data_IF_761577253158
#
_entry.id   IF_761577253158
#
_cell.length_a   1.000
_cell.length_b   1.000
_cell.length_c   1.000
_cell.angle_alpha   90.00
_cell.angle_beta   90.00
_cell.angle_gamma   90.00
#
_symmetry.space_group_name_H-M   'P 1'
#
loop_
_entity.id
_entity.type
_entity.pdbx_description
1 polymer ?
#
# COMPACT_ATOMS: atom_id res chain seq x y z
N UNK A 1 -15.20 -6.30 -13.96
CA UNK A 1 -15.25 -6.02 -12.47
C UNK A 1 -14.86 -4.28 -12.37
N UNK A 2 -14.75 -3.85 -10.97
CA UNK A 2 -14.27 -2.75 -10.63
C UNK A 2 -13.69 -2.98 -9.20
N UNK A 3 -12.41 -2.61 -9.60
CA UNK A 3 -11.74 -2.93 -8.18
C UNK A 3 -11.95 -1.26 -6.84
N UNK A 4 -12.20 -1.83 -5.61
CA UNK A 4 -11.93 -0.62 -4.55
C UNK A 4 -11.36 0.16 -4.75
N UNK A 5 -11.26 1.16 -4.48
CA UNK A 5 -9.83 1.82 -3.84
C UNK A 5 -10.15 2.63 -2.58
N UNK A 6 -9.06 2.37 -1.37
CA UNK A 6 -8.88 2.66 -0.50
C UNK A 6 -8.04 3.47 -0.36
N UNK A 7 -8.54 4.97 0.23
CA UNK A 7 -7.51 6.06 0.90
C UNK A 7 -7.54 5.97 2.26
N UNK A 8 -6.42 5.70 3.07
CA UNK A 8 -6.34 5.76 4.68
C UNK A 8 -4.88 6.15 4.77
N UNK A 9 -4.63 6.64 6.50
CA UNK A 9 -4.04 6.96 7.04
C UNK A 9 -4.05 7.31 8.71
N UNK A 10 -2.94 7.02 9.09
CA UNK A 10 -2.83 7.26 10.90
C UNK A 10 -3.82 8.06 11.23
N UNK A 11 -3.22 9.23 10.78
CA UNK A 11 -3.89 11.13 11.13
C UNK A 11 -4.75 11.23 9.68
N UNK A 12 -5.34 12.24 10.69
CA UNK A 12 -5.91 13.19 9.73
C UNK A 12 -5.16 13.96 8.69
N UNK A 13 -5.44 15.07 7.97
CA UNK A 13 -5.01 16.52 7.46
C UNK A 13 -3.64 15.82 5.95
N UNK A 14 -3.83 14.29 5.82
CA UNK A 14 -2.73 13.35 4.56
C UNK A 14 -3.23 13.79 3.03
N UNK A 15 -4.84 14.16 2.86
CA UNK A 15 -4.62 14.35 1.76
C UNK A 15 -5.64 13.60 0.91
N UNK A 16 -6.72 12.72 1.49
CA UNK A 16 -7.45 11.65 1.22
C UNK A 16 -8.45 12.08 0.65
N UNK A 17 -9.38 13.35 1.41
CA UNK A 17 -10.66 13.92 0.53
C UNK A 17 -10.64 14.65 -0.39
N UNK A 18 -8.70 15.23 -0.92
CA UNK A 18 -8.39 15.96 -1.97
C UNK A 18 -7.98 14.80 -3.28
N UNK A 19 -7.88 13.64 -2.87
CA UNK A 19 -7.75 12.88 -4.15
C UNK A 19 -9.07 12.29 -4.29
N UNK A 20 -9.78 12.29 -3.13
CA UNK A 20 -11.09 12.13 -4.06
C UNK A 20 -12.11 13.41 -4.53
N UNK A 21 -11.79 14.75 -4.56
CA UNK A 21 -12.02 15.73 -4.94
C UNK A 21 -11.33 15.56 -6.39
N UNK A 22 -10.25 15.08 -6.64
CA UNK A 22 -9.52 15.18 -7.97
C UNK A 22 -10.46 14.15 -8.80
N UNK A 23 -10.91 12.51 -8.03
CA UNK A 23 -11.57 11.67 -8.72
C UNK A 23 -12.63 12.06 -9.26
N UNK A 24 -13.47 13.15 -8.14
CA UNK A 24 -14.44 13.70 -8.72
C UNK A 24 -14.76 14.46 -10.01
N UNK A 25 -13.72 14.88 -10.58
CA UNK A 25 -13.60 16.02 -11.74
C UNK A 25 -13.43 14.92 -13.09
N UNK A 26 -12.73 13.62 -12.75
CA UNK A 26 -12.18 12.76 -13.58
C UNK A 26 -13.35 11.73 -14.32
N UNK A 27 -13.92 10.76 -13.07
CA UNK A 27 -14.68 10.22 -12.91
C UNK A 27 -16.40 10.37 -13.23
N UNK A 28 -16.63 9.17 -14.04
CA UNK A 28 -18.22 9.32 -14.79
C UNK A 28 -18.87 9.34 -13.37
N UNK A 29 -19.62 10.55 -14.02
CA UNK A 29 -20.95 10.74 -13.26
C UNK A 29 -20.34 10.65 -11.70
N UNK A 30 -19.29 11.20 -11.08
CA UNK A 30 -18.99 10.89 -9.71
C UNK A 30 -19.87 11.34 -8.77
N UNK A 31 -20.16 10.91 -7.59
CA UNK A 31 -20.85 11.52 -6.42
C UNK A 31 -19.84 11.32 -5.18
N UNK A 32 -19.05 12.20 -4.78
CA UNK A 32 -19.13 12.53 -2.96
C UNK A 32 -20.10 12.45 -2.24
N UNK A 33 -19.95 11.29 -1.31
CA UNK A 33 -20.91 11.38 -0.02
C UNK A 33 -20.26 11.39 1.00
N UNK A 34 -20.49 12.22 2.37
CA UNK A 34 -19.90 12.19 3.69
C UNK A 34 -20.89 10.91 4.36
N UNK A 35 -22.35 11.55 4.31
CA UNK A 35 -22.90 10.79 4.59
C UNK A 35 -24.31 10.29 3.56
N UNK A 36 -24.61 9.03 3.45
CA UNK A 36 -25.50 8.84 2.51
C UNK A 36 -26.24 7.29 3.05
N UNK A 37 -27.45 7.63 3.21
CA UNK A 37 -28.32 5.79 3.37
C UNK A 37 -28.02 5.12 2.07
N UNK A 38 -27.75 3.45 2.72
CA UNK A 38 -27.68 2.71 1.56
C UNK A 38 -28.64 2.60 0.53
N UNK A 39 -30.25 2.64 1.71
CA UNK A 39 -31.36 3.06 0.23
C UNK A 39 -30.99 4.29 -0.64
N UNK A 40 -30.45 5.31 -0.47
CA UNK A 40 -30.19 6.16 -1.69
C UNK A 40 -29.39 5.90 -2.39
N UNK A 41 -28.06 5.33 -1.59
CA UNK A 41 -27.17 4.42 -2.89
C UNK A 41 -27.98 3.50 -3.88
N UNK A 42 -28.60 2.70 -3.17
CA UNK A 42 -29.00 1.14 -4.30
C UNK A 42 -29.87 1.71 -5.58
N UNK A 43 -30.85 2.55 -5.17
CA UNK A 43 -31.64 3.86 -5.82
C UNK A 43 -31.10 4.25 -6.98
N UNK A 44 -29.74 5.22 -6.74
CA UNK A 44 -29.49 5.87 -7.47
C UNK A 44 -28.49 5.03 -8.21
N UNK A 45 -27.57 3.88 -7.94
CA UNK A 45 -26.60 2.69 -8.55
C UNK A 45 -28.19 2.65 -9.95
N UNK A 46 -29.23 1.85 -9.41
CA UNK A 46 -30.20 1.38 -10.19
C UNK A 46 -30.91 2.59 -11.33
N UNK A 47 -30.96 3.78 -10.90
CA UNK A 47 -31.53 4.95 -11.54
C UNK A 47 -30.81 4.67 -12.80
N UNK A 48 -29.21 4.50 -12.89
CA UNK A 48 -27.80 5.18 -13.77
C UNK A 48 -27.83 3.62 -15.07
N UNK A 49 -28.88 2.77 -14.65
CA UNK A 49 -29.20 1.74 -15.65
C UNK A 49 -27.17 1.36 -16.07
N UNK A 50 -26.93 0.94 -17.32
CA UNK A 50 -25.66 0.09 -17.47
C UNK A 50 -24.22 0.92 -16.97
N UNK A 51 -24.41 1.88 -16.90
CA UNK A 51 -23.69 2.59 -16.56
C UNK A 51 -23.63 3.57 -15.16
N UNK A 52 -23.21 2.79 -14.27
CA UNK A 52 -23.55 3.54 -12.59
C UNK A 52 -22.38 4.53 -12.77
N UNK A 53 -22.41 5.44 -11.54
CA UNK A 53 -22.07 6.44 -11.14
C UNK A 53 -20.73 6.04 -10.35
N UNK A 54 -19.74 6.62 -10.14
CA UNK A 54 -18.66 6.74 -9.42
C UNK A 54 -18.64 7.07 -8.06
N UNK A 55 -19.28 6.07 -7.09
CA UNK A 55 -19.58 6.63 -5.85
C UNK A 55 -17.68 7.12 -4.82
N UNK A 56 -17.93 7.94 -4.23
CA UNK A 56 -16.57 8.40 -3.79
C UNK A 56 -17.31 9.19 -2.22
N UNK A 57 -17.04 8.00 -1.24
CA UNK A 57 -17.41 7.98 0.57
C UNK A 57 -16.02 8.76 1.42
N UNK A 58 -16.02 9.53 1.75
CA UNK A 58 -15.04 10.24 2.63
C UNK A 58 -15.83 9.29 3.87
N UNK A 59 -14.68 9.73 5.08
CA UNK A 59 -14.78 9.82 6.50
C UNK A 59 -15.63 8.28 6.33
N UNK A 60 -15.19 7.04 5.73
CA UNK A 60 -15.62 5.73 5.51
C UNK A 60 -15.73 5.43 7.11
N UNK A 61 -13.87 5.75 7.69
CA UNK A 61 -13.78 5.22 9.35
C UNK A 61 -14.92 5.66 9.79
N UNK A 62 -15.93 6.53 9.60
CA UNK A 62 -16.44 7.17 10.72
C UNK A 62 -17.75 6.10 10.54
N UNK A 63 -18.28 5.62 9.64
CA UNK A 63 -19.55 5.05 9.42
C UNK A 63 -19.24 3.88 9.83
N UNK A 64 -17.78 3.10 9.29
CA UNK A 64 -17.58 1.53 9.89
C UNK A 64 -17.07 1.71 10.78
N UNK A 65 -16.26 2.72 11.18
CA UNK A 65 -15.66 2.14 12.87
C UNK A 65 -16.36 2.53 14.34
N UNK A 66 -17.74 2.38 14.10
CA UNK A 66 -18.09 2.24 15.35
C UNK A 66 -19.37 1.12 15.36
N UNK A 67 -19.23 0.17 16.67
CA UNK A 67 -20.00 -1.27 17.02
C UNK A 67 -21.02 -1.27 16.23
N UNK A 68 -21.37 -2.34 15.46
CA UNK A 68 -22.51 -3.06 15.02
C UNK A 68 -23.57 -2.32 14.49
N UNK A 69 -23.67 -1.06 13.56
CA UNK A 69 -25.10 -0.68 13.19
C UNK A 69 -25.35 -1.15 12.00
N UNK A 70 -26.38 -1.96 12.00
CA UNK A 70 -27.06 -2.02 10.66
C UNK A 70 -26.98 -1.45 9.48
N UNK A 71 -26.87 -0.35 9.48
CA UNK A 71 -26.77 0.49 8.57
C UNK A 71 -25.29 0.31 8.01
N UNK A 72 -24.21 0.58 8.96
CA UNK A 72 -23.13 0.03 8.29
C UNK A 72 -22.95 -1.63 7.79
N UNK A 73 -23.23 -2.21 8.33
CA UNK A 73 -22.99 -3.66 7.41
C UNK A 73 -24.28 -3.93 6.49
N UNK A 74 -25.22 -3.41 6.58
CA UNK A 74 -25.99 -2.81 4.66
C UNK A 74 -25.30 -2.41 3.86
N UNK A 75 -24.40 -1.27 4.42
CA UNK A 75 -23.29 -0.51 3.43
C UNK A 75 -21.80 -1.37 2.96
N UNK A 76 -21.83 -1.72 4.15
CA UNK A 76 -20.31 -2.93 3.91
C UNK A 76 -21.09 -3.97 2.81
N UNK A 77 -22.07 -4.84 3.01
CA UNK A 77 -22.93 -5.45 2.10
C UNK A 77 -22.85 -5.10 0.71
N UNK A 78 -23.11 -4.05 0.50
CA UNK A 78 -23.60 -3.40 -0.90
C UNK A 78 -22.35 -3.00 -1.50
N UNK A 79 -21.11 -2.69 -1.23
CA UNK A 79 -19.78 -2.53 -1.66
C UNK A 79 -19.02 -3.76 -1.96
N UNK A 80 -19.51 -5.27 -0.57
CA UNK A 80 -18.72 -6.15 -1.40
C UNK A 80 -19.71 -6.98 -2.41
N UNK A 81 -20.84 -6.66 -2.74
CA UNK A 81 -21.09 -7.25 -3.59
C UNK A 81 -20.98 -6.53 -4.99
N UNK A 82 -21.39 -5.21 -4.94
CA UNK A 82 -21.01 -4.26 -6.16
C UNK A 82 -20.10 -4.05 -6.83
N UNK A 83 -18.60 -5.11 -6.50
CA UNK A 83 -17.39 -4.57 -7.28
C UNK A 83 -17.77 -5.31 -8.62
N UNK A 84 -18.77 -6.71 -8.54
CA UNK A 84 -18.41 -7.55 -9.96
C UNK A 84 -20.05 -6.84 -10.52
N UNK A 85 -20.12 -6.89 -11.61
CA UNK A 85 -21.55 -6.51 -12.49
C UNK A 85 -22.33 -7.72 -12.56
N UNK A 86 -23.31 -7.61 -12.39
CA UNK A 86 -24.54 -8.25 -12.02
C UNK A 86 -25.19 -8.80 -10.65
N UNK A 87 -24.44 -8.30 -9.78
CA UNK A 87 -24.73 -8.54 -8.44
C UNK A 87 -25.83 -7.22 -7.98
N UNK A 88 -27.05 -8.04 -7.31
CA UNK A 88 -28.10 -7.70 -7.07
C UNK A 88 -28.36 -7.82 -5.39
N UNK A 89 -29.03 -6.47 -4.97
CA UNK A 89 -29.62 -6.69 -3.75
C UNK A 89 -31.29 -6.78 -3.70
N UNK A 90 -31.66 -7.59 -2.81
CA UNK A 90 -33.35 -7.74 -2.38
C UNK A 90 -33.70 -6.65 -1.02
N UNK A 91 -35.01 -5.68 -1.84
CA UNK A 91 -35.52 -4.52 -1.02
C UNK A 91 -36.43 -4.65 -0.59
N UNK A 92 -37.04 -4.14 0.33
CA UNK A 92 -38.83 -4.33 0.29
C UNK A 92 -39.21 -3.26 0.11
N UNK A 93 -40.06 -2.70 -0.76
CA UNK A 93 -40.75 -1.63 -1.42
C UNK A 93 -42.43 -1.93 -1.10
N UNK A 94 -42.69 -0.53 -0.66
CA UNK A 94 -44.47 -0.30 -0.35
C UNK A 94 -44.74 -0.34 0.81
N UNK A 95 -45.89 0.39 1.05
CA UNK A 95 -46.52 0.53 1.58
C UNK A 95 -47.06 -0.62 2.96
N UNK A 96 -47.09 -0.18 3.97
CA UNK A 96 -47.09 -1.35 5.22
C UNK A 96 -47.94 -2.88 4.45
N UNK A 97 -49.39 -2.64 3.64
CA UNK A 97 -50.03 -3.27 3.24
C UNK A 97 -49.74 -4.04 1.59
N UNK A 98 -48.59 -3.43 1.13
CA UNK A 98 -48.34 -3.90 -0.20
C UNK A 98 -47.07 -4.10 -0.57
N UNK A 99 -46.42 -4.67 0.23
CA UNK A 99 -44.65 -5.07 0.46
C UNK A 99 -44.55 -5.56 -0.80
N UNK A 100 -43.46 -5.57 -1.46
CA UNK A 100 -43.21 -6.27 -2.59
C UNK A 100 -41.68 -6.13 -2.26
N UNK A 101 -41.10 -7.53 -2.74
CA UNK A 101 -39.31 -7.74 -2.61
C UNK A 101 -38.73 -6.92 -3.93
N UNK A 102 -38.21 -6.27 -4.56
CA UNK A 102 -37.43 -5.49 -5.74
C UNK A 102 -36.37 -5.83 -5.46
N UNK A 103 -35.53 -6.53 -6.51
CA UNK A 103 -33.98 -6.58 -6.76
C UNK A 103 -33.47 -5.06 -7.18
N UNK A 104 -32.58 -4.72 -6.37
CA UNK A 104 -31.48 -3.51 -7.01
C UNK A 104 -30.61 -3.59 -7.56
N UNK A 105 -29.89 -3.60 -9.06
CA UNK A 105 -28.37 -3.85 -8.72
C UNK A 105 -27.67 -2.55 -8.48
N UNK A 106 -26.50 -3.62 -7.98
CA UNK A 106 -25.57 -2.57 -7.05
C UNK A 106 -24.15 -2.45 -7.51
N UNK A 107 -23.43 -2.98 -8.38
CA UNK A 107 -22.36 -2.50 -9.07
C UNK A 107 -22.33 -1.17 -9.76
N UNK A 108 -21.25 -0.26 -9.25
CA UNK A 108 -20.53 1.28 -9.03
C UNK A 108 -19.20 0.89 -9.15
N UNK A 109 -18.25 1.18 -9.49
CA UNK A 109 -16.77 2.08 -8.79
C UNK A 109 -17.44 2.63 -7.81
N UNK A 110 -16.42 2.73 -6.65
CA UNK A 110 -16.33 3.20 -5.00
C UNK A 110 -14.62 3.16 -4.83
N UNK A 111 -14.45 4.75 -4.54
CA UNK A 111 -13.59 4.62 -3.76
C UNK A 111 -13.88 5.39 -2.04
N UNK A 112 -13.06 4.81 -1.35
CA UNK A 112 -13.13 4.71 0.18
C UNK A 112 -12.12 6.00 0.57
N UNK A 113 -12.13 6.81 1.64
CA UNK A 113 -11.70 7.50 2.41
C UNK A 113 -11.48 7.40 3.63
N UNK A 114 -10.52 7.07 4.53
CA UNK A 114 -10.65 7.16 6.14
C UNK A 114 -9.55 6.95 7.03
N UNK A 115 -9.45 6.40 7.97
CA UNK A 115 -8.36 6.75 9.15
C UNK A 115 -7.99 5.01 8.97
N UNK A 116 -6.96 4.68 8.73
CA UNK A 116 -6.40 3.34 9.00
C UNK A 116 -6.93 2.26 10.01
N UNK A 117 -7.16 0.93 9.67
CA UNK A 117 -6.91 -0.18 10.36
C UNK A 117 -8.72 0.17 10.93
N UNK A 118 -9.68 0.88 10.23
CA UNK A 118 -11.01 0.98 10.76
C UNK A 118 -12.33 -0.09 9.22
N UNK A 119 -11.49 0.08 8.39
CA UNK A 119 -11.76 -0.52 7.18
C UNK A 119 -12.49 -2.15 7.80
N UNK A 120 -13.47 -2.40 7.16
CA UNK A 120 -13.58 -3.69 7.47
C UNK A 120 -12.54 -4.88 6.51
N UNK A 121 -11.99 -5.53 6.97
CA UNK A 121 -11.49 -6.78 6.20
C UNK A 121 -11.87 -7.16 4.78
N UNK A 122 -12.98 -7.19 4.48
CA UNK A 122 -14.06 -7.66 3.41
C UNK A 122 -14.40 -6.80 2.68
N UNK A 123 -13.77 -5.25 2.93
CA UNK A 123 -14.15 -4.74 1.86
C UNK A 123 -12.17 -4.67 1.17
N UNK A 124 -11.32 -4.31 2.37
CA UNK A 124 -10.10 -3.98 1.80
C UNK A 124 -9.39 -5.52 1.27
N UNK A 125 -9.98 -7.01 1.14
CA UNK A 125 -9.25 -7.88 0.03
C UNK A 125 -10.07 -7.41 -1.04
N UNK A 126 -10.97 -6.75 -1.80
CA UNK A 126 -11.43 -6.25 -3.01
C UNK A 126 -10.88 -5.14 -3.25
N UNK A 127 -9.63 -4.33 -2.65
CA UNK A 127 -9.23 -3.50 -2.93
C UNK A 127 -7.83 -3.28 -3.39
N UNK A 128 -7.99 -1.62 -3.60
CA UNK A 128 -6.21 -1.57 -3.77
C UNK A 128 -6.42 -0.33 -2.62
N UNK A 129 -5.25 -0.63 -1.67
CA UNK A 129 -5.42 0.30 -0.66
C UNK A 129 -3.84 1.45 -0.89
N UNK A 130 -3.99 2.68 -0.71
CA UNK A 130 -3.25 3.42 -1.19
C UNK A 130 -3.23 4.02 1.07
N UNK A 131 -2.17 3.76 1.25
CA UNK A 131 -1.76 4.51 2.67
C UNK A 131 -1.09 6.12 2.18
N UNK A 132 -1.68 6.85 2.68
CA UNK A 132 -0.96 8.03 2.57
C UNK A 132 -0.79 8.91 3.78
N UNK A 133 0.76 9.80 3.77
CA UNK A 133 0.93 10.10 4.39
C UNK A 133 0.96 11.94 4.72
N UNK A 134 1.24 12.49 5.72
CA UNK A 134 0.81 13.60 6.03
C UNK A 134 2.38 14.04 4.90
N UNK A 135 1.58 15.19 4.41
CA UNK A 135 3.09 16.03 3.81
C UNK A 135 4.07 16.65 4.75
N UNK A 136 5.41 16.28 4.64
CA UNK A 136 6.36 16.97 5.48
C UNK A 136 6.60 18.70 5.09
N UNK A 137 6.77 19.27 6.07
CA UNK A 137 6.41 20.98 6.05
C UNK A 137 7.83 21.14 4.76
N UNK A 138 8.44 20.74 4.52
CA UNK A 138 9.46 21.17 3.29
C UNK A 138 8.99 20.33 1.95
N UNK A 139 8.47 19.77 1.73
CA UNK A 139 7.35 19.14 0.82
C UNK A 139 6.63 19.97 0.04
N UNK A 140 6.69 20.58 -0.68
CA UNK A 140 5.81 21.79 -1.03
C UNK A 140 5.29 21.52 -2.65
N UNK A 141 3.75 21.99 -2.33
CA UNK A 141 2.61 21.35 -3.57
C UNK A 141 1.94 22.43 -3.88
N UNK A 142 1.70 23.01 -5.03
CA UNK A 142 0.90 23.89 -5.49
C UNK A 142 -0.58 23.89 -5.27
N UNK A 143 -1.11 25.44 -4.70
CA UNK A 143 -2.24 25.22 -3.95
C UNK A 143 -3.60 24.47 -4.84
N UNK A 144 -4.76 23.85 -4.57
CA UNK A 144 -5.25 23.16 -5.32
C UNK A 144 -6.29 24.39 -5.47
N UNK A 145 -7.05 25.05 -6.47
CA UNK A 145 -8.22 25.77 -6.38
C UNK A 145 -9.47 25.24 -7.22
N UNK A 146 -10.52 24.33 -6.77
CA UNK A 146 -11.59 23.76 -7.50
C UNK A 146 -11.74 24.10 -9.11
N UNK A 147 -11.58 25.87 -9.14
CA UNK A 147 -12.31 25.89 -10.76
C UNK A 147 -11.14 25.64 -11.36
N UNK A 148 -9.77 25.80 -10.70
CA UNK A 148 -8.50 26.09 -11.65
C UNK A 148 -8.52 24.34 -12.42
N UNK A 149 -8.45 23.33 -11.22
CA UNK A 149 -8.60 21.88 -10.99
C UNK A 149 -9.46 21.57 -12.08
N UNK A 150 -10.68 22.59 -12.44
CA UNK A 150 -12.02 21.60 -12.95
C UNK A 150 -11.79 22.33 -14.69
N UNK A 151 -11.07 23.29 -14.67
CA UNK A 151 -10.59 23.90 -16.33
C UNK A 151 -9.37 22.56 -16.83
N UNK A 152 -8.55 22.46 -15.95
CA UNK A 152 -7.62 21.36 -16.44
C UNK A 152 -7.99 19.79 -16.42
N UNK A 153 -9.18 19.76 -15.19
CA UNK A 153 -9.41 18.21 -15.79
C UNK A 153 -10.64 18.19 -17.10
N UNK A 154 -11.40 18.86 -17.71
CA UNK A 154 -12.02 19.23 -18.54
C UNK A 154 -11.83 18.18 -19.21
N UNK A 155 -10.39 18.73 -20.37
CA UNK A 155 -9.91 18.07 -21.59
C UNK A 155 -9.47 16.53 -21.38
N UNK A 156 -9.11 16.39 -20.05
CA UNK A 156 -8.37 15.32 -19.52
C UNK A 156 -9.92 14.39 -19.38
N UNK A 157 -11.09 14.64 -19.12
CA UNK A 157 -12.37 14.32 -19.05
C UNK A 157 -12.88 13.37 -20.08
N UNK A 158 -12.82 14.43 -21.37
CA UNK A 158 -13.20 14.33 -22.36
C UNK A 158 -12.49 13.12 -23.06
N UNK A 159 -11.17 13.18 -23.07
CA UNK A 159 -10.19 12.46 -24.13
C UNK A 159 -10.06 11.11 -23.28
N UNK A 160 -10.33 10.98 -21.58
CA UNK A 160 -10.83 9.42 -20.75
C UNK A 160 -11.75 8.96 -21.60
N UNK A 161 -12.71 9.89 -21.59
CA UNK A 161 -14.45 9.29 -22.22
C UNK A 161 -14.22 8.71 -23.57
N UNK A 162 -13.84 9.50 -24.49
CA UNK A 162 -13.59 9.57 -25.58
C UNK A 162 -12.67 7.69 -25.94
N UNK A 163 -11.59 7.38 -24.93
CA UNK A 163 -10.62 6.69 -25.09
C UNK A 163 -11.50 5.51 -24.69
N UNK A 164 -12.05 5.50 -23.23
CA UNK A 164 -12.50 4.71 -22.81
C UNK A 164 -14.16 3.91 -23.70
N UNK A 165 -14.38 4.64 -24.44
CA UNK A 165 -15.55 4.24 -25.70
C UNK A 165 -14.95 3.60 -26.69
N UNK A 166 -13.62 3.78 -27.24
CA UNK A 166 -12.89 3.33 -28.52
C UNK A 166 -12.23 2.10 -27.41
N UNK A 167 -11.99 1.63 -27.25
CA UNK A 167 -11.01 0.43 -26.34
C UNK A 167 -12.39 -0.45 -25.50
N UNK A 168 -13.79 -0.06 -25.50
CA UNK A 168 -14.31 -1.01 -24.55
C UNK A 168 -14.35 -2.56 -24.95
N UNK A 169 -14.93 -3.12 -25.87
CA UNK A 169 -14.82 -3.96 -26.53
C UNK A 169 -13.27 -5.06 -25.74
N UNK A 170 -12.26 -4.01 -26.65
CA UNK A 170 -11.18 -4.78 -26.74
C UNK A 170 -10.42 -4.66 -24.69
N UNK A 171 -11.01 -4.01 -23.99
CA UNK A 171 -10.67 -4.10 -22.56
C UNK A 171 -12.05 -5.15 -21.83
N UNK A 172 -12.77 -5.31 -22.48
CA UNK A 172 -13.95 -6.38 -22.21
C UNK A 172 -13.32 -8.09 -22.14
N UNK A 173 -12.79 -8.12 -23.59
CA UNK A 173 -11.95 -9.15 -24.10
C UNK A 173 -10.57 -9.69 -23.82
N UNK A 174 -9.90 -8.48 -22.99
CA UNK A 174 -8.77 -8.42 -22.38
C UNK A 174 -8.62 -9.89 -21.17
N UNK A 175 -7.68 -10.62 -21.62
CA UNK A 175 -7.15 -11.68 -20.53
C UNK A 175 -5.53 -11.16 -20.12
N UNK A 176 -5.25 -9.91 -19.35
CA UNK A 176 -3.81 -9.82 -19.11
C UNK A 176 -2.96 -11.20 -18.49
N UNK A 177 -1.68 -10.93 -19.39
CA UNK A 177 -1.00 -11.74 -17.89
C UNK A 177 -0.57 -11.26 -16.50
N UNK A 178 -0.79 -12.12 -15.47
CA UNK A 178 -0.73 -11.40 -13.91
C UNK A 178 1.00 -11.69 -13.39
N UNK A 179 0.88 -11.06 -12.74
CA UNK A 179 2.47 -11.22 -12.27
C UNK A 179 2.55 -13.15 -11.21
N UNK A 180 3.80 -13.38 -11.27
CA UNK A 180 3.86 -14.89 -10.58
C UNK A 180 3.57 -14.49 -9.03
N UNK A 181 2.49 -15.18 -8.53
CA UNK A 181 2.50 -15.57 -6.93
C UNK A 181 1.16 -14.50 -7.01
N UNK A 182 0.54 -13.87 -7.67
CA UNK A 182 -0.47 -13.08 -7.87
C UNK A 182 -1.72 -14.56 -8.68
N UNK A 183 -2.52 -15.04 -7.81
CA UNK A 183 -3.76 -15.26 -7.72
C UNK A 183 -5.06 -15.15 -7.19
N UNK A 184 -5.96 -15.89 -7.23
CA UNK A 184 -7.33 -15.53 -7.10
C UNK A 184 -7.82 -14.54 -7.14
N UNK A 185 -8.43 -13.70 -5.44
CA UNK A 185 -9.13 -12.72 -5.40
C UNK A 185 -8.13 -11.10 -5.55
N UNK A 186 -6.81 -11.41 -5.57
CA UNK A 186 -6.02 -10.23 -6.04
C UNK A 186 -5.84 -10.36 -7.22
N UNK A 187 -5.99 -11.63 -8.07
CA UNK A 187 -5.56 -11.61 -9.68
C UNK A 187 -6.81 -10.64 -10.33
N UNK A 188 -7.91 -11.00 -9.21
CA UNK A 188 -9.33 -10.94 -9.85
C UNK A 188 -9.16 -9.22 -9.64
N UNK A 189 -8.88 -8.41 -8.77
CA UNK A 189 -8.81 -7.12 -8.33
C UNK A 189 -8.04 -6.52 -9.22
N UNK A 190 -6.88 -6.79 -9.18
CA UNK A 190 -5.69 -5.95 -10.28
C UNK A 190 -6.24 -6.86 -12.13
N UNK A 191 -6.62 -7.17 -12.40
CA UNK A 191 -6.92 -7.92 -13.77
C UNK A 191 -7.13 -6.61 -14.50
N UNK A 192 -8.20 -5.90 -13.94
CA UNK A 192 -8.99 -4.60 -14.55
C UNK A 192 -7.71 -3.31 -14.96
N UNK A 193 -7.05 -3.23 -14.07
CA UNK A 193 -6.22 -2.15 -13.45
C UNK A 193 -5.15 -2.54 -14.80
N UNK A 194 -4.36 -4.25 -14.74
CA UNK A 194 -3.34 -4.42 -15.82
C UNK A 194 -4.01 -4.17 -17.04
N UNK A 195 -5.49 -4.84 -17.35
CA UNK A 195 -5.45 -4.59 -18.52
C UNK A 195 -5.62 -3.34 -19.45
N UNK A 196 -6.35 -2.28 -18.37
CA UNK A 196 -6.01 -0.63 -18.81
C UNK A 196 -4.58 -0.48 -19.12
N UNK A 197 -3.55 -0.92 -18.44
CA UNK A 197 -2.17 -0.61 -18.39
C UNK A 197 -1.83 -1.24 -20.09
N UNK A 198 -1.66 -2.22 -20.08
CA UNK A 198 -1.82 -2.99 -21.30
C UNK A 198 -2.14 -2.38 -22.23
N UNK A 199 -3.57 -1.41 -22.67
CA UNK A 199 -4.27 -1.18 -23.37
C UNK A 199 -3.55 0.34 -23.51
N UNK A 200 -3.13 0.96 -22.68
CA UNK A 200 -2.44 1.98 -22.49
C UNK A 200 -1.04 2.25 -23.20
N UNK A 201 -0.23 1.02 -23.25
CA UNK A 201 1.01 0.53 -23.72
C UNK A 201 2.32 1.99 -22.94
N UNK A 202 3.45 1.35 -24.22
CA UNK A 202 4.86 2.56 -23.12
C UNK A 202 5.23 2.05 -21.62
N UNK A 203 5.38 2.23 -21.16
CA UNK A 203 5.77 1.71 -19.85
C UNK A 203 4.57 1.59 -18.57
N UNK A 204 3.21 1.76 -19.21
CA UNK A 204 2.08 1.26 -18.20
C UNK A 204 1.95 -0.22 -17.67
N UNK A 205 2.19 -0.86 -19.03
CA UNK A 205 2.29 -2.07 -18.74
C UNK A 205 2.89 -2.98 -17.41
N UNK A 206 4.36 -2.62 -17.31
CA UNK A 206 5.55 -2.36 -16.47
C UNK A 206 5.10 -2.34 -14.93
N UNK A 207 4.73 -0.73 -15.06
CA UNK A 207 4.16 -0.12 -13.99
C UNK A 207 3.23 -0.78 -13.32
N UNK A 208 2.17 -1.05 -14.27
CA UNK A 208 0.96 -1.86 -13.21
C UNK A 208 1.34 -3.22 -12.94
N UNK A 209 2.23 -3.98 -13.32
CA UNK A 209 2.83 -5.44 -12.66
C UNK A 209 3.83 -5.13 -11.70
N UNK A 210 4.75 -4.04 -11.54
CA UNK A 210 5.31 -3.77 -10.35
C UNK A 210 4.57 -3.25 -8.75
N UNK A 211 3.39 -2.54 -9.57
CA UNK A 211 2.70 -2.08 -8.54
C UNK A 211 1.72 -3.41 -7.75
N UNK A 212 1.07 -4.17 -8.82
CA UNK A 212 0.87 -5.77 -8.40
C UNK A 212 1.12 -6.06 -7.30
N UNK A 213 2.68 -6.57 -7.71
CA UNK A 213 3.85 -6.68 -7.14
C UNK A 213 3.60 -6.78 -5.79
N UNK A 214 4.37 -5.25 -5.74
CA UNK A 214 4.29 -4.50 -4.64
C UNK A 214 2.98 -4.83 -3.55
N UNK A 215 1.83 -4.39 -3.69
CA UNK A 215 0.56 -4.30 -2.91
C UNK A 215 0.21 -5.88 -2.99
N UNK A 216 0.58 -6.88 -3.33
CA UNK A 216 -0.09 -8.35 -3.08
C UNK A 216 1.08 -8.90 -2.79
N UNK A 217 1.65 -9.08 -2.53
CA UNK A 217 3.45 -9.71 -2.75
C UNK A 217 4.22 -9.41 -1.33
N UNK A 218 4.37 -8.08 -1.42
CA UNK A 218 5.22 -7.53 -0.37
C UNK A 218 4.61 -6.98 0.93
N UNK A 219 4.47 -8.47 1.84
CA UNK A 219 3.36 -8.10 2.99
C UNK A 219 4.19 -7.43 3.60
N UNK A 220 3.81 -6.05 4.30
CA UNK A 220 4.46 -5.15 5.22
C UNK A 220 4.45 -6.03 6.92
N UNK A 221 5.25 -6.20 7.50
CA UNK A 221 5.03 -7.15 8.74
C UNK A 221 4.01 -6.28 9.67
N UNK A 222 3.37 -5.35 9.71
CA UNK A 222 2.56 -4.48 10.21
C UNK A 222 1.07 -4.92 10.53
N UNK A 223 1.17 -5.57 8.93
CA UNK A 223 -0.45 -6.08 8.38
C UNK A 223 -0.64 -7.25 8.50
N UNK A 224 0.39 -8.48 9.17
CA UNK A 224 0.03 -9.51 9.48
C UNK A 224 -1.09 -9.34 10.33
N UNK A 225 -2.25 -10.48 10.65
CA UNK A 225 -3.07 -10.70 11.15
C UNK A 225 -2.08 -11.11 12.65
N UNK A 226 -2.33 -11.13 13.84
CA UNK A 226 -1.99 -11.41 15.30
C UNK A 226 -1.21 -12.97 15.12
N UNK A 227 -2.09 -13.90 14.22
CA UNK A 227 -1.83 -15.25 14.58
C UNK A 227 -0.71 -15.60 13.18
N UNK A 228 -0.93 -14.58 12.10
CA UNK A 228 0.20 -14.69 11.51
C UNK A 228 1.26 -14.07 11.52
N UNK A 229 1.53 -13.04 12.79
CA UNK A 229 2.82 -12.53 13.34
C UNK A 229 3.19 -13.71 14.26
N UNK A 230 2.12 -14.66 14.87
CA UNK A 230 2.73 -15.30 15.35
C UNK A 230 3.29 -16.74 14.77
N UNK A 231 2.73 -16.98 13.69
CA UNK A 231 3.24 -18.13 12.66
C UNK A 231 4.83 -17.98 12.46
N UNK A 232 5.12 -16.48 12.07
CA UNK A 232 6.12 -15.60 11.73
C UNK A 232 7.34 -15.76 12.48
N UNK A 233 6.65 -15.29 13.90
CA UNK A 233 7.84 -15.30 15.22
C UNK A 233 8.27 -16.56 15.89
N UNK A 234 6.91 -17.53 15.71
CA UNK A 234 7.25 -18.97 15.95
C UNK A 234 8.55 -19.16 15.04
N UNK A 235 8.62 -19.28 13.94
CA UNK A 235 9.17 -19.90 12.70
C UNK A 235 11.05 -18.52 12.97
N UNK A 236 10.72 -18.09 13.13
CA UNK A 236 12.18 -17.61 13.77
C UNK A 236 12.38 -17.78 15.01
N UNK A 237 12.00 -18.53 16.36
CA UNK A 237 11.94 -19.16 17.95
C UNK A 237 12.34 -20.46 17.21
N UNK A 238 11.85 -20.67 16.33
CA UNK A 238 12.30 -22.40 16.19
C UNK A 238 13.66 -22.49 15.05
N UNK A 239 14.01 -21.38 14.27
CA UNK A 239 14.80 -21.68 13.66
C UNK A 239 15.63 -22.25 12.86
N UNK A 240 16.53 -23.62 13.14
CA UNK A 240 16.81 -24.88 12.39
C UNK A 240 16.10 -26.04 13.36
N UNK A 241 15.86 -26.14 14.75
CA UNK A 241 15.31 -26.74 15.81
C UNK A 241 14.01 -27.79 14.83
N UNK A 242 13.09 -29.02 14.62
CA UNK A 242 12.73 -29.51 14.61
C UNK A 242 11.22 -29.72 15.26
N UNK A 243 11.68 -29.50 16.34
CA UNK A 243 10.58 -29.76 17.79
C UNK A 243 10.97 -28.83 18.77
N UNK A 244 10.37 -27.97 19.23
CA UNK A 244 10.22 -27.38 21.02
C UNK A 244 9.28 -27.48 21.64
N UNK A 245 9.74 -27.38 23.11
CA UNK A 245 8.49 -27.45 24.37
C UNK A 245 7.30 -26.11 24.40
N UNK A 246 6.73 -26.02 24.12
CA UNK A 246 5.69 -24.83 24.52
C UNK A 246 6.61 -23.78 25.11
N UNK A 247 6.54 -24.21 26.56
CA UNK A 247 7.28 -23.08 27.66
C UNK A 247 8.31 -22.58 26.92
N UNK A 248 9.20 -23.69 25.93
CA UNK A 248 10.67 -22.73 25.41
C UNK A 248 10.10 -21.64 24.46
N UNK A 249 9.04 -22.05 23.47
CA UNK A 249 8.12 -21.37 22.47
C UNK A 249 7.86 -19.74 22.89
N UNK A 250 7.36 -19.81 24.75
CA UNK A 250 6.65 -18.68 24.72
C UNK A 250 7.69 -18.03 25.44
N UNK A 251 8.49 -18.48 26.04
CA UNK A 251 10.03 -17.59 26.40
C UNK A 251 10.61 -17.33 25.37
N UNK A 252 10.84 -17.59 24.40
CA UNK A 252 11.55 -17.69 22.87
C UNK A 252 10.55 -15.89 22.44
N UNK A 253 9.24 -16.09 22.47
CA UNK A 253 8.25 -15.08 22.04
C UNK A 253 8.77 -14.27 23.30
N UNK A 254 8.69 -14.25 24.23
CA UNK A 254 8.74 -13.02 25.45
C UNK A 254 9.73 -12.77 26.08
N UNK A 255 11.03 -13.00 25.60
CA UNK A 255 12.45 -12.69 26.07
C UNK A 255 12.81 -11.12 25.82
N UNK A 256 12.33 -10.79 24.64
CA UNK A 256 12.45 -9.32 23.95
C UNK A 256 11.89 -8.66 24.63
N UNK A 257 11.82 -7.86 25.60
CA UNK A 257 11.55 -6.40 26.40
C UNK A 257 10.55 -5.94 25.37
N UNK A 258 10.94 -5.60 24.10
CA UNK A 258 10.09 -4.70 22.85
C UNK A 258 9.09 -5.67 22.07
N UNK A 259 9.14 -6.94 22.29
CA UNK A 259 8.01 -8.22 22.10
C UNK A 259 6.75 -8.08 21.99
N UNK A 260 5.99 -7.25 20.87
CA UNK A 260 4.19 -7.90 21.22
C UNK A 260 3.64 -9.24 22.00
N UNK A 261 4.36 -9.99 22.41
CA UNK A 261 4.19 -11.12 23.26
C UNK A 261 4.24 -11.16 24.21
N UNK A 262 5.25 -10.25 25.05
CA UNK A 262 5.13 -9.86 26.62
C UNK A 262 3.88 -9.17 26.74
N UNK A 263 2.89 -8.34 26.32
CA UNK A 263 2.05 -7.33 26.14
C UNK A 263 0.80 -7.51 25.38
N UNK A 264 0.36 -8.69 25.56
CA UNK A 264 -0.67 -8.98 24.35
C UNK A 264 -1.98 -8.33 25.29
N UNK A 265 -2.32 -6.77 25.20
CA UNK A 265 -3.71 -6.32 25.97
C UNK A 265 -3.89 -6.76 27.61
N UNK A 266 -2.33 -6.21 28.26
CA UNK A 266 -2.15 -6.17 29.63
C UNK A 266 -2.00 -8.05 29.99
N UNK A 267 -1.67 -8.61 29.54
CA UNK A 267 -1.11 -10.37 30.13
C UNK A 267 0.11 -10.68 28.66
N UNK A 268 0.75 -11.61 29.34
CA UNK A 268 1.75 -12.12 28.18
C UNK A 268 1.42 -13.17 28.35
N UNK A 269 1.74 -13.33 26.77
CA UNK A 269 1.38 -14.97 25.93
C UNK A 269 1.26 -16.18 26.85
N UNK A 270 0.50 -17.27 27.10
CA UNK A 270 0.81 -18.13 27.32
C UNK A 270 0.32 -19.85 26.74
N UNK A 271 0.88 -20.00 26.93
CA UNK A 271 1.17 -21.86 26.59
C UNK A 271 -0.82 -22.16 26.11
N UNK A 272 -1.41 -21.39 26.67
CA UNK A 272 -2.97 -21.89 26.62
C UNK A 272 -3.41 -21.03 25.26
N UNK A 273 -2.80 -20.19 25.18
CA UNK A 273 -3.14 -19.04 24.48
C UNK A 273 -2.56 -19.27 23.47
N UNK A 274 -1.43 -20.26 23.10
CA UNK A 274 -0.53 -19.66 21.83
C UNK A 274 -0.86 -21.73 21.46
N UNK A 275 -1.54 -22.19 22.01
CA UNK A 275 -2.12 -23.51 21.54
C UNK A 275 -3.64 -23.24 20.89
N UNK A 276 -4.21 -21.93 21.44
CA UNK A 276 -5.87 -21.74 21.22
C UNK A 276 -4.81 -20.91 18.95
N UNK A 277 -4.30 -20.13 19.55
CA UNK A 277 -4.21 -18.85 18.41
C UNK A 277 -3.32 -20.56 17.11
N UNK A 278 -2.05 -21.23 17.68
CA UNK A 278 -2.19 -22.16 16.45
C UNK A 278 -3.28 -23.17 16.24
N UNK A 279 -3.92 -23.59 16.87
CA UNK A 279 -4.87 -24.35 16.16
C UNK A 279 -5.68 -24.22 14.96
N UNK A 280 -6.02 -22.53 15.13
CA UNK A 280 -6.85 -22.26 14.01
C UNK A 280 -5.76 -22.38 12.54
N UNK A 281 -4.85 -22.83 12.70
CA UNK A 281 -3.82 -23.14 10.88
C UNK A 281 -3.57 -24.49 11.34
N UNK A 282 -4.59 -25.35 12.12
CA UNK A 282 -4.13 -26.83 12.10
C UNK A 282 -2.99 -26.97 12.86
N UNK A 283 -2.42 -26.35 14.05
CA UNK A 283 -1.02 -26.98 14.50
C UNK A 283 -1.31 -27.02 15.56
N UNK A 284 -1.06 -28.28 16.18
CA UNK A 284 -1.46 -28.80 17.43
C UNK A 284 -1.01 -29.21 18.15
N UNK A 285 -0.62 -28.58 19.76
CA UNK A 285 0.47 -28.95 20.77
C UNK A 285 1.02 -30.97 21.34
N UNK A 286 1.71 -31.75 20.65
CA UNK A 286 1.28 -32.92 21.07
C UNK A 286 2.64 -33.19 22.24
N UNK A 287 2.78 -34.20 22.64
CA UNK A 287 4.14 -34.87 23.82
C UNK A 287 5.69 -34.78 22.77
N UNK A 288 6.21 -34.40 23.14
CA UNK A 288 7.62 -34.06 22.79
C UNK A 288 8.80 -34.27 23.71
N UNK A 289 9.22 -35.63 23.49
CA UNK A 289 10.65 -35.61 23.33
C UNK A 289 11.53 -34.88 22.96
N UNK A 290 12.37 -34.45 23.75
CA UNK A 290 13.34 -33.92 23.59
C UNK A 290 14.54 -34.13 24.44
N UNK A 291 15.75 -34.69 24.40
CA UNK A 291 16.86 -35.41 25.42
C UNK A 291 15.77 -36.76 26.23
N UNK A 292 16.13 -36.11 27.42
CA UNK A 292 15.81 -37.23 29.03
C UNK A 292 14.33 -36.22 29.15
N UNK A 293 13.77 -35.26 28.49
CA UNK A 293 12.35 -34.69 28.96
C UNK A 293 11.47 -34.81 28.06
N UNK A 294 10.59 -35.18 28.32
CA UNK A 294 9.03 -35.09 27.77
C UNK A 294 7.90 -34.08 28.28
N UNK A 295 7.31 -33.37 27.51
CA UNK A 295 6.57 -31.96 27.82
C UNK A 295 5.69 -31.83 26.32
N UNK A 296 4.62 -31.31 26.85
CA UNK A 296 4.07 -30.51 25.59
C UNK A 296 4.73 -29.29 24.98
N UNK A 297 4.80 -29.89 23.47
CA UNK A 297 5.33 -29.01 22.55
C UNK A 297 4.54 -28.84 21.56
N UNK A 298 5.25 -28.43 19.90
CA UNK A 298 5.48 -28.47 18.77
C UNK A 298 6.46 -29.29 17.90
N UNK A 299 5.97 -29.71 17.31
CA UNK A 299 7.06 -30.42 16.02
C UNK A 299 6.85 -29.50 14.44
N UNK A 300 7.91 -29.40 14.40
CA UNK A 300 8.13 -28.48 12.44
C UNK A 300 7.34 -29.60 11.50
N UNK A 301 7.76 -30.91 11.44
CA UNK A 301 7.26 -31.78 10.28
C UNK A 301 6.16 -32.18 11.14
N UNK A 302 4.85 -33.22 10.49
CA UNK A 302 3.52 -33.89 10.81
C UNK A 302 2.69 -32.89 10.15
N UNK A 303 1.21 -33.77 9.89
CA UNK A 303 0.19 -33.39 9.38
C UNK A 303 -0.52 -32.19 10.54
N UNK A 304 -0.16 -32.03 11.50
CA UNK A 304 -0.40 -31.22 12.45
C UNK A 304 1.11 -30.50 13.09
N UNK A 305 1.83 -30.72 12.49
CA UNK A 305 3.24 -29.85 12.44
C UNK A 305 3.00 -28.02 11.35
N UNK A 306 3.87 -27.26 12.18
CA UNK A 306 3.97 -26.22 11.77
C UNK A 306 4.63 -25.99 10.61
N UNK A 307 5.08 -27.38 9.87
CA UNK A 307 5.77 -26.77 8.54
C UNK A 307 4.76 -26.32 7.28
N UNK A 308 3.32 -27.33 7.83
CA UNK A 308 2.27 -26.61 6.90
C UNK A 308 1.68 -25.57 6.90
N UNK A 309 1.87 -25.10 8.06
CA UNK A 309 1.45 -23.76 8.77
C UNK A 309 2.24 -22.43 8.03
N UNK A 310 3.31 -22.53 8.73
CA UNK A 310 4.63 -22.08 7.72
C UNK A 310 4.17 -22.03 5.96
N UNK A 311 4.27 -23.08 5.42
CA UNK A 311 4.43 -23.08 4.22
C UNK A 311 2.77 -22.91 3.45
N UNK A 312 1.88 -22.62 3.81
CA UNK A 312 0.51 -21.98 3.63
C UNK A 312 0.29 -20.70 3.90
N UNK A 313 0.67 -20.55 4.84
CA UNK A 313 0.10 -19.04 5.49
C UNK A 313 1.48 -17.99 5.66
N UNK A 314 2.78 -18.19 5.37
CA UNK A 314 3.68 -17.04 5.53
C UNK A 314 4.08 -17.35 4.07
N UNK A 315 4.10 -15.45 3.35
CA UNK A 315 4.52 -15.60 1.82
C UNK A 315 5.97 -16.08 2.26
N UNK A 316 6.68 -16.56 0.99
CA UNK A 316 7.93 -16.94 0.26
C UNK A 316 8.82 -16.15 0.26
N UNK A 317 8.72 -14.14 0.91
CA UNK A 317 9.55 -13.44 0.79
C UNK A 317 9.98 -13.58 2.70
N UNK A 318 9.43 -14.62 3.29
CA UNK A 318 10.03 -14.69 5.02
C UNK A 318 11.10 -15.95 5.10
N UNK A 319 10.29 -16.74 4.33
CA UNK A 319 11.03 -18.23 3.60
C UNK A 319 12.58 -17.77 3.44
N UNK A 320 13.23 -16.57 2.41
CA UNK A 320 14.20 -16.34 2.15
C UNK A 320 15.62 -15.70 3.08
N UNK A 321 15.61 -16.46 3.86
CA UNK A 321 17.28 -16.39 4.32
C UNK A 321 18.23 -17.09 4.90
N UNK A 322 18.23 -18.40 4.03
CA UNK A 322 18.74 -19.34 4.18
C UNK A 322 19.70 -19.82 2.84
N UNK A 323 20.37 -19.22 2.00
CA UNK A 323 21.20 -19.13 0.80
C UNK A 323 22.40 -18.36 0.71
N UNK A 324 22.64 -17.12 1.63
CA UNK A 324 23.50 -16.37 1.15
C UNK A 324 24.67 -16.24 2.29
N UNK A 325 25.25 -17.29 2.84
CA UNK A 325 26.15 -17.56 3.82
C UNK A 325 27.29 -18.80 3.88
N UNK A 326 27.20 -18.99 2.38
CA UNK A 326 28.39 -20.00 2.32
C UNK A 326 28.78 -19.61 0.77
N UNK A 327 29.31 -18.34 0.61
CA UNK A 327 30.03 -18.38 -0.47
C UNK A 327 30.89 -16.96 -0.38
N UNK A 328 31.79 -16.28 0.73
CA UNK A 328 32.79 -15.54 0.29
C UNK A 328 33.62 -15.37 1.54
N UNK A 329 34.86 -16.36 1.03
CA UNK A 329 35.99 -16.52 2.00
C UNK A 329 36.90 -16.91 0.92
N UNK A 330 37.97 -15.96 0.15
CA UNK A 330 38.97 -15.56 -0.19
C UNK A 330 39.73 -14.45 -0.50
N UNK A 331 40.63 -13.93 0.28
CA UNK A 331 41.72 -12.70 -0.07
C UNK A 331 41.13 -11.22 -0.37
N UNK A 332 41.97 -10.44 0.54
CA UNK A 332 42.94 -9.92 1.04
C UNK A 332 42.96 -8.79 1.53
N UNK A 333 44.15 -8.19 2.34
CA UNK A 333 44.35 -7.18 2.93
C UNK A 333 44.30 -6.01 2.20
N UNK A 334 44.80 -5.06 2.79
CA UNK A 334 45.22 -3.79 3.31
C UNK A 334 44.67 -2.57 4.08
N UNK A 335 45.66 -2.62 4.85
CA UNK A 335 45.63 -1.10 5.92
C UNK A 335 46.29 -0.07 4.92
N UNK A 336 45.55 1.20 5.59
CA UNK A 336 46.14 2.02 6.42
C UNK A 336 45.50 2.73 7.63
N UNK A 337 45.75 2.70 8.93
CA UNK A 337 46.27 4.12 9.51
C UNK A 337 45.62 5.55 9.26
N UNK A 338 45.00 6.09 10.57
CA UNK A 338 45.16 7.25 10.61
C UNK A 338 45.14 8.07 12.18
N UNK A 339 46.23 8.37 12.19
CA UNK A 339 46.38 8.95 13.74
C UNK A 339 45.74 10.30 14.20
N UNK A 340 45.05 10.20 15.56
CA UNK A 340 44.62 10.83 16.49
C UNK A 340 45.57 12.47 16.83
N UNK A 341 44.64 13.39 16.46
CA UNK A 341 45.27 14.74 16.82
C UNK A 341 43.45 15.73 17.98
N UNK A 342 43.94 16.00 18.74
CA UNK A 342 43.02 16.69 19.90
C UNK A 342 44.02 18.26 20.26
N UNK A 343 42.97 19.12 20.11
CA UNK A 343 43.42 20.50 20.71
C UNK A 343 42.35 21.24 21.23
N UNK A 344 42.36 21.42 22.14
CA UNK A 344 40.96 22.27 22.90
C UNK A 344 41.89 23.82 23.40
N UNK A 345 41.29 24.92 23.39
CA UNK A 345 41.33 26.30 24.15
C UNK A 345 40.27 26.83 23.64
N UNK A 346 39.10 26.72 25.06
CA UNK A 346 39.32 28.08 26.17
C UNK A 346 39.02 29.62 25.76
N UNK A 347 37.89 30.27 26.78
CA UNK A 347 38.34 31.70 26.92
C UNK A 347 37.10 32.39 26.86
N UNK A 348 36.01 32.17 28.02
CA UNK A 348 36.00 33.49 29.24
C UNK A 348 35.39 34.49 28.55
N UNK A 349 33.72 35.07 28.99
CA UNK A 349 33.20 35.49 30.37
C UNK A 349 31.96 35.67 30.05
N UNK A 350 31.47 36.55 31.70
CA UNK A 350 30.03 35.96 31.85
C UNK A 350 29.24 37.71 32.10
N UNK A 351 27.58 36.99 31.73
CA UNK A 351 26.77 38.13 32.90
C UNK A 351 26.12 38.57 32.55
N UNK A 352 25.05 38.36 32.36
CA UNK A 352 23.44 39.72 32.64
C UNK A 352 22.12 38.84 32.88
N UNK A 353 21.96 39.02 34.40
CA UNK A 353 20.84 38.50 35.21
C UNK A 353 19.34 39.72 34.37
N UNK A 354 18.26 39.14 33.86
CA UNK A 354 17.22 39.52 35.08
C UNK A 354 15.74 38.41 34.09
N UNK A 355 15.13 38.25 35.33
CA UNK A 355 13.58 38.25 35.80
C UNK A 355 12.69 37.52 34.67
N UNK A 356 12.11 36.81 35.47
CA UNK A 356 10.51 36.15 35.47
C UNK A 356 9.38 36.81 34.70
N UNK A 357 9.03 35.14 33.99
CA UNK A 357 7.48 34.58 35.02
C UNK A 357 7.38 33.15 33.61
N UNK A 358 6.63 32.37 34.54
CA UNK A 358 6.01 31.26 34.75
C UNK A 358 5.32 31.27 33.09
N UNK A 359 5.42 29.95 32.73
CA UNK A 359 4.06 29.29 32.93
C UNK A 359 4.49 27.46 32.40
N UNK A 360 4.48 26.12 33.23
CA UNK A 360 3.92 25.31 33.11
C UNK A 360 4.07 24.42 31.87
N UNK A 361 4.78 22.86 31.90
CA UNK A 361 4.25 21.83 31.43
C UNK A 361 5.11 20.95 30.66
N UNK A 362 6.66 20.26 31.08
CA UNK A 362 7.02 19.26 30.09
C UNK A 362 5.97 17.88 30.10
N UNK A 363 6.22 17.69 28.72
CA UNK A 363 5.49 16.31 27.99
C UNK A 363 6.75 15.84 27.01
N UNK A 364 7.36 15.11 27.79
CA UNK A 364 8.77 14.43 27.46
C UNK A 364 8.06 13.50 26.15
N UNK A 365 8.73 13.82 24.93
CA UNK A 365 9.18 13.42 23.84
C UNK A 365 9.62 11.58 23.56
N UNK A 366 8.78 10.94 23.56
CA UNK A 366 9.87 9.73 22.92
C UNK A 366 10.32 9.95 21.39
N UNK A 367 11.56 9.75 21.49
CA UNK A 367 12.58 9.78 20.22
C UNK A 367 12.54 8.25 19.78
N UNK A 368 11.68 8.02 18.44
CA UNK A 368 11.68 7.21 17.23
C UNK A 368 11.26 7.36 16.43
N UNK A 369 11.58 8.15 15.28
CA UNK A 369 11.23 8.13 14.02
C UNK A 369 12.41 7.45 13.30
N UNK A 370 12.08 6.50 13.22
CA UNK A 370 12.91 4.93 12.36
C UNK A 370 12.24 5.76 11.05
N UNK A 371 13.90 6.15 10.57
CA UNK A 371 13.52 6.48 8.70
C UNK A 371 13.20 5.13 8.08
N UNK A 372 11.97 5.29 7.30
CA UNK A 372 11.53 4.20 6.47
C UNK A 372 12.21 4.19 5.29
N UNK A 373 13.17 3.24 4.70
CA UNK A 373 13.70 3.41 3.59
C UNK A 373 13.26 2.04 2.62
N UNK A 374 12.36 3.46 1.37
CA UNK A 374 11.91 2.18 0.51
C UNK A 374 10.67 2.69 -0.23
N UNK A 375 10.47 3.84 -0.15
CA UNK A 375 9.54 4.83 -1.05
C UNK A 375 10.16 5.11 -2.03
N UNK A 376 8.83 4.19 -3.40
CA UNK A 376 9.64 4.93 -4.73
C UNK A 376 9.29 6.67 -4.73
N UNK A 377 10.16 7.26 -5.49
CA UNK A 377 9.88 8.96 -5.54
C UNK A 377 8.54 8.33 -6.50
N UNK A 378 7.57 9.46 -6.25
CA UNK A 378 6.31 10.10 -6.70
C UNK A 378 6.89 9.91 -8.62
N UNK A 379 6.47 8.75 -9.40
CA UNK A 379 6.94 9.03 -10.63
C UNK A 379 6.33 10.41 -11.35
N UNK A 380 7.18 11.37 -11.88
CA UNK A 380 6.52 12.44 -13.16
C UNK A 380 5.75 11.51 -14.07
N UNK A 381 4.24 12.02 -13.37
CA UNK A 381 3.16 11.58 -14.38
C UNK A 381 3.48 12.16 -15.57
N UNK A 382 3.98 11.63 -16.76
CA UNK A 382 4.49 12.12 -17.96
C UNK A 382 4.33 13.70 -17.82
N UNK A 383 5.59 14.29 -18.94
CA UNK A 383 5.49 14.94 -19.51
C UNK A 383 4.36 15.96 -20.25
N UNK A 384 3.46 16.63 -19.26
CA UNK A 384 2.69 17.66 -19.55
C UNK A 384 3.81 18.98 -20.65
N UNK A 385 4.22 19.02 -21.42
CA UNK A 385 3.97 20.01 -22.22
C UNK A 385 4.72 19.95 -23.58
N UNK A 386 4.59 20.69 -25.08
CA UNK A 386 3.69 21.98 -24.29
C UNK A 386 5.08 23.24 -24.15
N UNK A 387 5.99 22.59 -25.15
CA UNK A 387 6.86 23.88 -25.09
C UNK A 387 6.72 25.01 -24.21
N UNK A 388 8.18 25.35 -23.58
CA UNK A 388 8.32 26.57 -22.62
C UNK A 388 9.80 26.35 -21.95
N UNK A 389 11.17 26.71 -22.99
CA UNK A 389 11.61 28.06 -22.11
C UNK A 389 13.30 27.54 -21.38
N UNK A 390 14.43 27.23 -21.64
CA UNK A 390 15.26 27.29 -21.29
C UNK A 390 15.29 27.88 -19.97
N UNK A 391 16.40 27.19 -18.93
CA UNK A 391 17.01 27.89 -18.01
C UNK A 391 17.01 26.93 -16.69
N UNK A 392 17.92 25.69 -16.95
CA UNK A 392 18.65 25.11 -15.69
C UNK A 392 19.69 24.49 -16.18
N UNK A 393 20.81 24.81 -15.42
CA UNK A 393 22.27 24.40 -15.78
C UNK A 393 22.76 22.76 -15.54
N UNK A 394 22.11 22.17 -16.64
CA UNK A 394 22.22 20.78 -16.60
C UNK A 394 23.99 20.56 -17.69
N UNK A 395 24.72 20.43 -16.49
CA UNK A 395 25.97 19.51 -16.98
C UNK A 395 25.59 18.12 -17.53
N UNK A 396 25.74 18.08 -19.01
CA UNK A 396 25.05 16.93 -19.71
C UNK A 396 26.89 15.70 -19.48
N UNK A 397 25.93 14.45 -18.74
CA UNK A 397 27.33 13.31 -18.59
C UNK A 397 28.14 13.38 -20.07
N UNK A 398 29.55 12.81 -20.04
CA UNK A 398 30.45 12.80 -20.92
C UNK A 398 30.88 11.13 -21.18
N UNK A 399 31.60 10.49 -22.04
CA UNK A 399 31.79 9.65 -22.37
C UNK A 399 31.82 9.58 -24.01
N UNK A 400 32.39 8.06 -24.38
CA UNK A 400 32.51 8.03 -25.78
C UNK A 400 31.29 7.69 -26.66
N UNK A 401 31.50 8.79 -27.69
CA UNK A 401 30.20 8.29 -28.51
C UNK A 401 28.70 9.57 -28.08
N UNK A 402 28.99 10.29 -27.35
CA UNK A 402 27.91 11.30 -26.76
C UNK A 402 28.33 13.05 -27.31
N UNK A 403 27.72 13.33 -27.73
CA UNK A 403 27.99 15.03 -27.78
C UNK A 403 27.73 15.38 -26.47
N UNK A 404 28.95 16.78 -26.12
CA UNK A 404 29.24 17.49 -25.17
C UNK A 404 28.61 18.08 -24.91
N UNK A 405 27.69 18.80 -25.79
CA UNK A 405 26.74 19.99 -25.87
C UNK A 405 25.38 19.36 -25.29
N UNK A 406 24.94 18.35 -25.56
CA UNK A 406 23.54 18.05 -25.51
C UNK A 406 23.58 16.22 -24.44
N UNK A 407 24.37 16.03 -24.53
CA UNK A 407 25.01 14.35 -24.05
C UNK A 407 24.40 12.98 -24.34
N UNK A 408 23.02 13.43 -25.61
CA UNK A 408 22.90 12.12 -26.32
C UNK A 408 24.15 11.55 -26.87
N UNK A 409 24.01 10.24 -27.12
CA UNK A 409 24.63 8.79 -28.07
C UNK A 409 24.75 8.84 -29.17
N UNK A 410 25.24 10.25 -30.04
CA UNK A 410 25.15 10.41 -31.19
C UNK A 410 25.17 9.62 -32.15
N UNK A 411 25.65 8.26 -31.94
CA UNK A 411 25.46 7.25 -33.51
C UNK A 411 23.60 6.58 -32.92
N UNK A 412 22.94 6.37 -31.69
CA UNK A 412 22.37 5.49 -31.53
C UNK A 412 20.73 6.67 -31.39
N UNK A 413 21.12 7.85 -30.87
CA UNK A 413 20.28 8.97 -30.73
C UNK A 413 19.94 10.28 -31.27
N UNK A 414 21.09 10.69 -31.77
CA UNK A 414 21.46 11.64 -32.33
C UNK A 414 21.49 12.90 -31.74
N UNK A 415 21.35 13.98 -32.08
CA UNK A 415 21.50 15.07 -31.09
C UNK A 415 19.96 15.58 -30.50
N UNK A 416 20.24 16.00 -29.72
CA UNK A 416 18.56 16.99 -29.06
C UNK A 416 18.25 17.73 -30.01
N UNK A 417 17.22 18.49 -30.06
CA UNK A 417 16.46 19.03 -31.36
C UNK A 417 17.25 20.62 -30.93
N UNK A 418 17.33 21.09 -29.75
CA UNK A 418 18.03 22.17 -29.18
C UNK A 418 19.96 22.27 -29.19
N UNK A 419 20.43 21.10 -29.79
CA UNK A 419 21.68 21.14 -29.99
C UNK A 419 22.29 22.11 -31.07
N UNK A 420 23.29 22.85 -30.15
CA UNK A 420 24.05 23.89 -31.12
C UNK A 420 24.88 22.74 -32.55
N UNK A 421 25.41 21.76 -32.29
CA UNK A 421 26.33 21.08 -32.82
C UNK A 421 25.51 20.32 -33.82
N UNK A 422 23.94 20.24 -34.04
CA UNK A 422 23.13 19.72 -35.23
C UNK A 422 23.16 20.90 -36.84
N UNK A 423 22.75 22.46 -36.24
CA UNK A 423 23.63 22.92 -37.54
C UNK A 423 24.29 22.84 -38.15
N UNK A 424 25.87 22.36 -37.31
CA UNK A 424 27.32 22.24 -38.07
C UNK A 424 27.36 21.25 -39.17
N UNK A 425 26.62 20.23 -39.05
CA UNK A 425 26.30 19.18 -40.04
C UNK A 425 25.58 19.49 -41.17
N UNK A 426 24.76 20.62 -41.57
CA UNK A 426 24.30 20.44 -42.49
C UNK A 426 24.88 22.04 -43.14
N UNK A 427 26.21 22.28 -43.12
CA UNK A 427 26.58 23.45 -43.61
C UNK A 427 28.17 22.92 -44.49
N UNK A 428 28.07 21.46 -44.04
CA UNK A 428 29.01 20.72 -44.96
C UNK A 428 28.34 19.58 -45.08
N UNK A 429 27.66 19.82 -46.24
CA UNK A 429 26.90 18.39 -47.43
C UNK A 429 26.33 19.19 -48.47
#
# INVERSE_FOLDING_TARGET
MTPRLILDSPEPGSGKTRVLEVLALLSHNAKLTLSTTTAALYRRIAAAGDHPPTILQDEADAVFGKTANPQAEDLRALFNAGYKRGATVDRCEGDAKNMKVREFPVFAPVALAGLAGKMPATITDRAVTLHMRRRAPDEHVAEFRERDAAAKAAPLREALEAWSAANADQLAAARPAMPDGVHDRPAEVWEALIAVADNAGGAWPERARAACRYFVLEVRADELSLGLRLLRDAQNAFGDDDRMHSAELVRLLTIDPESEWRDLWGKPLDQRRLAKELKRYGVESQEVRIGPVTRKGYLVAGDTGLAQAWHRYLPTAYMGNKRNSRNVAVQSDLRPQHERNTERNTDDDPNRERNERNTSATAKTPSDQGRFPGVAAVALVADINGNAGSGSGFVPPSGPGRCPACGCHVATQGHSDDCQQTDRRASAS
#
